data_IF_788270759887
#
_entry.id   IF_788270759887
#
_cell.length_a   1.000
_cell.length_b   1.000
_cell.length_c   1.000
_cell.angle_alpha   90.00
_cell.angle_beta   90.00
_cell.angle_gamma   90.00
#
_symmetry.space_group_name_H-M   'P 1'
#
loop_
_entity.id
_entity.type
_entity.pdbx_description
1 polymer ?
#
# COMPACT_ATOMS: atom_id res chain seq x y z
N UNK A 1 7.31 2.36 25.82
CA UNK A 1 7.45 4.03 24.67
C UNK A 1 7.18 4.02 23.48
N UNK A 2 6.46 5.39 23.22
CA UNK A 2 5.76 5.24 21.94
C UNK A 2 6.89 6.49 21.65
N UNK A 3 7.74 6.04 20.68
CA UNK A 3 9.31 7.18 20.00
C UNK A 3 8.48 8.50 19.87
N UNK A 4 9.04 9.48 20.49
CA UNK A 4 8.42 10.96 20.72
C UNK A 4 8.80 11.15 18.40
N UNK A 5 8.06 13.11 18.24
CA UNK A 5 8.21 13.07 17.29
C UNK A 5 9.43 13.08 16.52
N UNK A 6 10.12 12.91 15.28
CA UNK A 6 11.41 12.91 14.68
C UNK A 6 11.30 13.99 13.59
N UNK A 7 12.34 14.54 13.62
CA UNK A 7 13.03 15.18 12.72
C UNK A 7 14.15 15.17 11.90
N UNK A 8 13.77 16.04 10.66
CA UNK A 8 14.50 15.29 9.18
C UNK A 8 14.74 16.56 9.06
N UNK A 9 15.59 16.93 8.03
CA UNK A 9 15.94 18.34 7.06
C UNK A 9 16.58 18.10 5.72
N UNK A 10 15.86 18.26 4.89
CA UNK A 10 16.46 17.78 3.40
C UNK A 10 17.72 18.89 2.73
N UNK A 11 17.77 18.64 1.54
CA UNK A 11 19.45 19.58 1.25
C UNK A 11 19.27 20.71 1.14
N UNK A 12 17.67 21.20 0.72
CA UNK A 12 17.74 22.20 0.12
C UNK A 12 16.70 22.82 1.32
N UNK A 13 17.14 22.33 2.88
CA UNK A 13 16.03 23.01 3.95
C UNK A 13 15.08 23.10 4.20
N UNK A 14 14.07 21.98 3.29
CA UNK A 14 12.91 21.65 3.90
C UNK A 14 12.99 20.89 5.27
N UNK A 15 12.14 20.98 6.08
CA UNK A 15 11.85 20.11 7.26
C UNK A 15 10.78 19.21 7.49
N UNK A 16 11.14 18.05 8.04
CA UNK A 16 9.86 17.09 7.92
C UNK A 16 10.24 16.50 9.38
N UNK A 17 8.65 16.94 9.37
CA UNK A 17 8.84 15.54 11.42
C UNK A 17 7.72 14.67 10.68
N UNK A 18 8.50 13.47 11.73
CA UNK A 18 7.27 12.12 11.43
C UNK A 18 6.30 12.43 13.47
N UNK A 19 5.37 11.85 12.87
CA UNK A 19 4.66 12.12 13.95
C UNK A 19 3.92 10.85 14.03
N UNK A 20 4.80 10.07 14.96
CA UNK A 20 4.03 8.60 15.33
C UNK A 20 2.66 8.46 15.99
N UNK A 21 1.70 7.53 15.26
CA UNK A 21 0.40 7.11 15.82
C UNK A 21 0.12 5.79 15.64
N UNK A 22 -0.76 4.97 17.15
CA UNK A 22 -1.51 4.34 17.04
C UNK A 22 -2.55 4.04 15.70
N UNK A 23 -2.74 3.44 14.88
CA UNK A 23 -2.99 3.44 13.68
C UNK A 23 -4.38 2.75 13.86
N UNK A 24 -3.92 1.23 14.55
CA UNK A 24 -5.46 0.29 14.95
C UNK A 24 -4.69 -0.44 16.03
N UNK A 25 -5.47 -1.53 16.91
CA UNK A 25 -4.63 -1.91 17.95
C UNK A 25 -3.29 -2.67 17.68
N UNK A 26 -3.01 -2.89 16.65
CA UNK A 26 -2.00 -3.79 16.17
C UNK A 26 -1.02 -2.99 14.73
N UNK A 27 -1.48 -1.75 14.21
CA UNK A 27 -0.90 -1.00 13.40
C UNK A 27 -0.20 0.23 14.07
N UNK A 28 0.93 0.39 14.08
CA UNK A 28 1.93 2.04 14.00
C UNK A 28 2.13 2.86 12.98
N UNK A 29 1.92 3.46 12.97
CA UNK A 29 2.16 4.53 11.52
C UNK A 29 2.69 5.99 11.64
N UNK A 30 2.76 6.72 10.45
CA UNK A 30 2.57 8.02 10.79
C UNK A 30 2.07 8.87 9.48
N UNK A 31 1.91 10.38 10.55
CA UNK A 31 1.77 11.65 9.89
C UNK A 31 3.43 12.18 9.18
N UNK A 32 2.80 12.84 8.52
CA UNK A 32 4.49 13.50 8.05
C UNK A 32 3.94 15.15 8.24
N UNK A 33 4.61 15.90 9.04
CA UNK A 33 4.60 17.16 8.43
C UNK A 33 5.87 18.33 7.56
N UNK A 34 5.34 18.59 6.52
CA UNK A 34 6.48 19.02 6.18
C UNK A 34 6.60 20.56 5.91
N UNK A 35 7.45 21.12 6.23
CA UNK A 35 7.81 22.85 6.58
C UNK A 35 8.77 23.93 5.47
N UNK A 36 7.96 24.48 4.59
CA UNK A 36 9.17 25.33 3.78
C UNK A 36 9.13 26.22 4.11
N UNK A 37 9.85 27.34 3.59
CA UNK A 37 9.66 28.75 3.37
C UNK A 37 8.44 29.45 2.78
N UNK A 38 7.84 28.48 1.89
CA UNK A 38 6.20 28.49 0.84
C UNK A 38 5.25 28.09 1.20
N UNK A 39 5.00 26.68 2.23
CA UNK A 39 3.92 26.28 2.52
C UNK A 39 4.40 25.27 3.87
N UNK A 40 3.19 25.07 4.73
CA UNK A 40 2.87 24.29 5.14
C UNK A 40 2.02 22.82 5.04
N UNK A 41 2.73 21.75 5.28
CA UNK A 41 1.98 20.80 4.29
C UNK A 41 1.95 19.49 5.40
N UNK A 42 0.75 18.40 5.48
CA UNK A 42 0.57 17.34 6.28
C UNK A 42 0.07 16.72 5.32
N UNK A 43 1.07 15.59 5.66
CA UNK A 43 0.96 14.36 4.45
C UNK A 43 0.65 12.95 5.32
N UNK A 44 -0.63 12.67 5.27
CA UNK A 44 -1.49 11.74 5.74
C UNK A 44 -1.97 11.84 6.76
N UNK A 45 -2.87 11.52 7.16
CA UNK A 45 -4.01 11.87 8.74
C UNK A 45 -4.39 11.28 9.72
N UNK A 46 -3.36 9.96 9.24
CA UNK A 46 -4.28 8.68 10.37
C UNK A 46 -5.52 7.72 10.28
N UNK A 47 -5.40 7.14 10.89
CA UNK A 47 -6.97 6.47 11.09
C UNK A 47 -8.22 6.88 11.64
N UNK A 48 -8.23 8.09 12.39
CA UNK A 48 -9.46 8.40 13.11
C UNK A 48 -9.63 7.95 14.30
N UNK A 49 -9.39 6.35 14.37
CA UNK A 49 -9.70 5.14 15.50
C UNK A 49 -8.55 5.44 16.81
N UNK A 50 -9.68 5.33 17.68
CA UNK A 50 -9.03 5.36 19.05
C UNK A 50 -8.29 6.68 19.38
N UNK A 51 -7.12 6.98 19.96
CA UNK A 51 -6.69 8.13 20.43
C UNK A 51 -5.75 8.63 18.73
N UNK A 52 -5.34 8.22 17.69
CA UNK A 52 -5.03 8.52 16.77
C UNK A 52 -5.17 10.33 16.57
N UNK A 53 -5.89 10.10 16.61
CA UNK A 53 -6.21 11.68 16.49
C UNK A 53 -5.98 12.89 17.01
N UNK A 54 -5.87 12.67 18.78
CA UNK A 54 -4.98 13.07 19.96
C UNK A 54 -3.39 12.52 19.96
N UNK A 55 -3.20 11.73 19.81
CA UNK A 55 -1.58 12.02 19.15
C UNK A 55 -1.11 12.71 18.15
N UNK A 56 -2.40 12.89 16.57
CA UNK A 56 -1.60 13.85 15.98
C UNK A 56 -1.62 15.19 16.65
N UNK A 57 -2.38 15.71 16.98
CA UNK A 57 -2.38 17.25 17.96
C UNK A 57 -1.27 17.33 18.96
N UNK A 58 -1.12 15.95 19.94
CA UNK A 58 0.04 16.18 20.64
C UNK A 58 1.78 16.12 19.57
N UNK A 59 1.65 15.51 18.79
CA UNK A 59 3.10 15.51 18.11
C UNK A 59 3.36 17.13 17.01
N UNK A 60 1.78 17.55 16.66
CA UNK A 60 1.40 19.07 16.13
C UNK A 60 2.40 19.63 17.30
N UNK A 61 1.97 19.93 18.45
CA UNK A 61 2.32 20.80 19.85
C UNK A 61 4.21 20.30 20.14
N UNK A 62 4.38 18.74 19.92
CA UNK A 62 5.61 18.76 20.19
C UNK A 62 6.61 19.12 19.05
N UNK A 63 5.96 19.00 18.20
CA UNK A 63 6.82 20.24 16.78
C UNK A 63 7.09 21.86 17.19
N UNK A 64 6.23 21.80 18.07
CA UNK A 64 6.15 23.77 18.38
C UNK A 64 7.13 23.58 19.64
N UNK A 65 6.88 23.06 20.71
CA UNK A 65 7.74 22.98 21.95
C UNK A 65 8.86 22.63 22.16
N UNK A 66 8.94 21.58 21.29
CA UNK A 66 10.65 21.06 21.27
C UNK A 66 11.66 20.97 20.44
N UNK A 67 10.64 21.58 19.12
CA UNK A 67 11.57 21.76 18.06
C UNK A 67 11.51 23.36 17.43
N UNK A 68 11.31 24.11 18.21
CA UNK A 68 10.57 25.69 18.08
C UNK A 68 10.40 26.18 17.09
N UNK A 69 9.55 25.38 16.08
CA UNK A 69 8.71 25.88 15.34
C UNK A 69 7.60 26.77 15.57
N UNK A 70 7.32 27.48 14.13
CA UNK A 70 6.19 28.29 14.98
C UNK A 70 4.95 27.64 13.69
N UNK A 71 4.34 26.58 14.12
CA UNK A 71 3.30 26.37 13.37
C UNK A 71 1.84 25.63 14.25
N UNK A 72 0.80 26.05 13.93
CA UNK A 72 -0.22 25.29 14.46
C UNK A 72 -0.99 24.61 13.10
N UNK A 73 -2.57 24.53 13.77
CA UNK A 73 -3.47 23.58 13.04
C UNK A 73 -3.71 24.82 11.49
N UNK A 74 -4.06 26.06 12.18
CA UNK A 74 -3.61 27.23 10.95
C UNK A 74 -3.01 27.43 9.89
N UNK A 75 -1.48 27.45 10.28
CA UNK A 75 -0.88 27.57 9.35
C UNK A 75 -0.48 26.36 8.25
N UNK A 76 -1.23 25.06 8.63
CA UNK A 76 -1.06 23.89 7.52
C UNK A 76 -1.67 24.96 6.43
N UNK A 77 -0.88 24.56 5.07
CA UNK A 77 -2.00 25.50 4.19
C UNK A 77 -2.32 24.09 3.17
N UNK A 78 -1.84 22.74 3.42
CA UNK A 78 -2.43 21.77 2.39
C UNK A 78 -2.37 20.35 2.84
N UNK A 79 -3.68 19.70 3.13
CA UNK A 79 -3.42 18.69 3.84
C UNK A 79 -3.40 17.35 1.79
N UNK A 80 -2.24 16.62 2.96
CA UNK A 80 -1.62 15.35 0.95
C UNK A 80 -2.03 13.97 1.80
N UNK A 81 -3.22 13.22 0.95
CA UNK A 81 -3.77 11.80 1.04
C UNK A 81 -2.44 11.18 0.27
N UNK A 82 -1.77 10.33 0.71
CA UNK A 82 -0.83 9.07 0.15
C UNK A 82 -1.69 8.32 -0.80
N UNK A 83 -2.87 8.08 -0.18
CA UNK A 83 -3.93 6.56 -1.01
C UNK A 83 -4.53 6.23 -0.08
N UNK A 84 -5.91 5.83 -0.69
CA UNK A 84 -7.48 5.85 0.14
C UNK A 84 -7.44 4.36 0.87
N UNK A 85 -6.23 4.25 1.54
CA UNK A 85 -6.02 2.99 2.70
C UNK A 85 -6.55 3.95 4.31
N UNK A 86 -7.46 3.32 5.57
CA UNK A 86 -8.33 3.98 6.16
C UNK A 86 -7.45 4.36 7.34
N UNK A 87 -6.31 4.30 7.34
CA UNK A 87 -4.96 4.22 8.38
C UNK A 87 -4.28 5.54 7.69
N UNK A 88 -4.46 6.02 6.68
CA UNK A 88 -3.97 7.13 6.28
C UNK A 88 -4.77 8.34 6.29
N UNK A 89 -6.20 7.97 5.73
CA UNK A 89 -7.15 9.27 5.48
C UNK A 89 -8.49 9.32 6.71
N UNK A 90 -8.53 7.96 6.95
CA UNK A 90 -9.78 8.11 8.39
C UNK A 90 -9.17 9.31 9.52
N UNK A 91 -8.29 9.61 10.00
CA UNK A 91 -8.37 11.20 10.73
C UNK A 91 -8.88 12.34 9.88
N UNK A 92 -9.38 12.43 8.90
CA UNK A 92 -9.92 13.55 8.32
C UNK A 92 -11.02 14.06 8.79
N UNK A 93 -12.05 13.81 9.54
CA UNK A 93 -13.12 14.50 10.19
C UNK A 93 -12.46 15.19 11.47
N UNK A 94 -11.00 14.39 12.32
CA UNK A 94 -10.33 15.08 12.95
C UNK A 94 -9.96 16.57 12.57
N UNK A 95 -9.16 16.42 11.61
CA UNK A 95 -8.04 16.87 10.85
C UNK A 95 -9.43 18.56 10.63
N UNK A 96 -10.49 18.19 9.51
CA UNK A 96 -11.37 19.22 9.44
C UNK A 96 -12.10 20.06 10.39
N UNK A 97 -12.05 19.62 11.92
CA UNK A 97 -12.43 20.18 12.67
C UNK A 97 -11.74 21.38 13.25
N UNK A 98 -10.07 21.51 12.93
CA UNK A 98 -9.44 22.29 13.27
C UNK A 98 -8.61 23.15 12.25
N UNK A 99 -8.59 22.53 11.09
CA UNK A 99 -7.63 22.70 10.27
C UNK A 99 -8.75 23.71 8.83
N UNK A 100 -8.87 24.07 8.21
CA UNK A 100 -9.84 24.37 6.86
C UNK A 100 -8.60 24.42 5.79
N UNK A 101 -7.86 23.65 6.03
CA UNK A 101 -6.53 23.35 4.46
C UNK A 101 -7.13 22.66 3.71
N UNK A 102 -6.99 23.02 2.07
CA UNK A 102 -7.80 21.74 0.92
C UNK A 102 -7.27 20.34 1.06
N UNK A 103 -7.97 19.22 1.02
CA UNK A 103 -7.56 18.23 0.57
C UNK A 103 -6.98 17.90 -0.20
N UNK A 104 -5.77 16.82 -0.91
CA UNK A 104 -5.19 16.83 -2.09
C UNK A 104 -5.42 14.91 -2.17
N UNK A 105 -5.46 14.22 -2.80
CA UNK A 105 -5.39 12.93 -2.98
C UNK A 105 -5.53 12.56 -4.65
N UNK A 106 -4.56 11.40 -5.24
CA UNK A 106 -4.42 11.25 -6.57
C UNK A 106 -5.80 10.52 -6.84
N UNK A 107 -6.59 11.10 -8.19
CA UNK A 107 -7.54 10.86 -9.35
C UNK A 107 -8.25 9.15 -8.62
N UNK A 108 -7.30 8.23 -8.81
CA UNK A 108 -7.95 7.02 -8.70
C UNK A 108 -8.69 7.05 -7.29
N UNK A 109 -8.31 7.10 -6.17
CA UNK A 109 -8.37 7.35 -5.25
C UNK A 109 -9.54 8.30 -4.43
N UNK A 110 -9.75 9.34 -5.40
CA UNK A 110 -10.27 10.09 -4.36
C UNK A 110 -11.81 9.38 -4.50
N UNK A 111 -12.43 8.63 -5.53
CA UNK A 111 -13.42 7.76 -4.97
C UNK A 111 -13.43 7.15 -4.19
N UNK A 112 -12.61 7.00 -3.76
CA UNK A 112 -12.63 5.67 -2.31
C UNK A 112 -12.97 6.55 -1.53
N UNK A 113 -12.66 8.00 -1.29
CA UNK A 113 -12.89 8.66 0.12
C UNK A 113 -14.49 9.10 0.06
N UNK A 114 -14.60 9.85 -1.32
CA UNK A 114 -16.17 10.63 -1.62
C UNK A 114 -17.12 9.73 -2.05
N UNK A 115 -17.51 8.67 -2.07
CA UNK A 115 -18.10 7.38 -2.58
C UNK A 115 -17.88 6.02 -1.48
N UNK A 116 -17.74 6.20 -0.19
CA UNK A 116 -16.85 5.16 0.04
C UNK A 116 -17.99 3.55 0.42
N UNK A 117 -19.20 4.27 0.76
CA UNK A 117 -20.02 3.38 1.13
C UNK A 117 -20.37 2.61 -0.66
N UNK A 118 -20.22 3.34 -1.31
CA UNK A 118 -20.86 2.57 -2.64
C UNK A 118 -19.69 2.08 -3.14
N UNK A 119 -18.00 2.27 -2.90
CA UNK A 119 -17.02 1.43 -3.12
C UNK A 119 -17.22 -0.06 -2.05
N UNK A 120 -17.39 0.18 -0.55
CA UNK A 120 -17.64 -0.38 -0.07
C UNK A 120 -18.52 -2.06 -0.35
N UNK A 121 -19.69 -1.36 -0.89
CA UNK A 121 -20.93 -2.26 -1.53
C UNK A 121 -20.32 -3.09 -2.37
N UNK A 122 -19.63 -2.14 -3.48
CA UNK A 122 -19.09 -2.92 -4.32
C UNK A 122 -17.70 -3.85 -4.29
N UNK A 123 -16.86 -3.48 -3.64
CA UNK A 123 -15.72 -4.40 -3.43
C UNK A 123 -16.08 -5.85 -2.23
N UNK A 124 -17.45 -5.18 -1.11
CA UNK A 124 -17.95 -6.87 -0.66
C UNK A 124 -18.73 -7.95 -1.64
N UNK A 125 -19.23 -7.20 -2.64
CA UNK A 125 -19.71 -8.29 -3.55
C UNK A 125 -18.67 -8.72 -4.44
N UNK A 126 -17.53 -8.08 -4.75
CA UNK A 126 -16.12 -8.59 -5.98
C UNK A 126 -15.66 -9.41 -4.42
N UNK A 127 -15.35 -9.61 -2.95
CA UNK A 127 -14.83 -9.98 -2.12
C UNK A 127 -16.05 -11.47 -2.22
N UNK A 128 -16.71 -11.34 -2.07
CA UNK A 128 -17.72 -12.84 -2.25
C UNK A 128 -17.67 -13.60 -2.89
N UNK A 129 -17.70 -13.42 -4.48
CA UNK A 129 -17.38 -14.04 -5.57
C UNK A 129 -15.70 -14.31 -5.52
N UNK A 130 -14.94 -13.66 -4.94
CA UNK A 130 -13.91 -13.88 -4.50
C UNK A 130 -13.15 -15.65 -3.33
N UNK A 131 -14.22 -15.39 -2.47
CA UNK A 131 -13.70 -16.12 -1.69
C UNK A 131 -14.31 -17.27 -1.93
N UNK A 132 -15.31 -17.23 -2.61
CA UNK A 132 -16.06 -18.82 -3.65
C UNK A 132 -14.92 -19.30 -3.98
N UNK A 133 -14.53 -18.67 -5.34
CA UNK A 133 -13.82 -18.75 -6.35
C UNK A 133 -11.93 -19.32 -5.43
N UNK A 134 -11.68 -18.56 -4.56
CA UNK A 134 -10.24 -18.99 -3.91
C UNK A 134 -10.87 -20.39 -3.34
N UNK A 135 -11.87 -20.77 -2.87
CA UNK A 135 -12.15 -22.39 -2.43
C UNK A 135 -11.79 -22.15 -0.72
N UNK A 136 -12.27 -21.02 -0.43
CA UNK A 136 -12.59 -20.78 1.20
C UNK A 136 -14.12 -21.72 1.75
N UNK A 137 -13.95 -22.39 2.50
CA UNK A 137 -15.11 -23.19 3.18
C UNK A 137 -15.91 -21.94 3.60
N UNK A 138 -17.74 -22.02 3.34
CA UNK A 138 -18.69 -21.18 3.32
C UNK A 138 -19.06 -20.47 4.58
N UNK A 139 -18.66 -21.35 5.95
CA UNK A 139 -19.12 -20.73 6.78
C UNK A 139 -17.18 -19.69 7.44
N UNK A 140 -16.00 -19.97 6.65
CA UNK A 140 -15.07 -19.45 7.04
C UNK A 140 -15.10 -17.58 5.91
N UNK A 141 -16.01 -17.96 5.21
CA UNK A 141 -15.92 -16.88 4.12
C UNK A 141 -16.95 -15.75 4.63
N UNK A 142 -18.08 -16.42 4.80
CA UNK A 142 -19.56 -15.60 6.02
C UNK A 142 -18.32 -14.85 7.56
N UNK A 143 -17.77 -15.16 8.08
CA UNK A 143 -16.84 -14.89 8.98
C UNK A 143 -15.96 -13.78 8.60
N UNK A 144 -15.13 -14.38 7.72
CA UNK A 144 -14.16 -13.25 7.02
C UNK A 144 -15.16 -11.59 6.83
N UNK A 145 -16.32 -11.93 5.62
CA UNK A 145 -17.03 -11.40 5.57
C UNK A 145 -17.69 -10.28 6.45
N UNK A 146 -18.20 -10.67 7.54
CA UNK A 146 -18.53 -9.86 8.92
C UNK A 146 -17.69 -9.17 9.14
N UNK A 147 -16.71 -9.57 9.54
CA UNK A 147 -15.21 -9.11 10.26
C UNK A 147 -15.06 -7.55 8.69
N UNK A 148 -14.79 -8.26 7.78
CA UNK A 148 -14.42 -7.13 6.56
C UNK A 148 -15.63 -5.62 6.89
N UNK A 149 -16.88 -6.42 7.21
CA UNK A 149 -18.03 -5.34 6.75
C UNK A 149 -18.04 -4.38 8.13
N UNK A 150 -17.88 -4.68 9.35
CA UNK A 150 -17.57 -4.53 10.75
C UNK A 150 -16.95 -3.44 10.74
N UNK A 151 -15.49 -3.29 10.41
CA UNK A 151 -14.12 -2.67 10.26
C UNK A 151 -14.37 -1.93 9.58
N UNK A 152 -14.91 -1.90 8.21
CA UNK A 152 -15.49 -0.89 7.42
C UNK A 152 -16.24 -0.33 7.16
N UNK A 153 -17.37 -0.56 7.93
CA UNK A 153 -18.78 0.40 8.17
C UNK A 153 -18.27 1.12 9.24
N UNK A 154 -17.63 1.14 10.13
CA UNK A 154 -16.97 2.51 10.70
C UNK A 154 -16.87 3.69 10.51
N UNK A 155 -16.72 3.73 9.06
CA UNK A 155 -16.22 4.97 8.19
C UNK A 155 -16.98 5.56 7.14
N UNK A 156 -17.10 6.90 6.90
CA UNK A 156 -18.06 7.17 5.92
C UNK A 156 -17.24 8.09 5.10
N UNK A 157 -18.32 8.22 4.16
CA UNK A 157 -17.61 9.28 2.47
C UNK A 157 -16.86 10.69 3.30
N UNK A 158 -15.81 11.09 2.89
CA UNK A 158 -15.06 12.11 3.21
C UNK A 158 -14.89 13.01 1.68
N UNK A 159 -14.85 14.17 2.16
CA UNK A 159 -15.25 15.56 0.85
C UNK A 159 -13.48 15.51 0.56
N UNK A 160 -13.12 15.87 -0.61
CA UNK A 160 -11.82 16.09 -0.68
C UNK A 160 -12.16 17.20 -1.93
N UNK A 161 -11.45 18.40 -1.87
CA UNK A 161 -11.23 19.44 -2.20
C UNK A 161 -10.44 19.45 -3.97
N UNK A 162 -9.19 18.75 -3.77
CA UNK A 162 -9.03 18.13 -5.17
C UNK A 162 -7.90 17.15 -5.69
N UNK A 163 -7.27 17.34 -6.74
CA UNK A 163 -6.46 16.13 -6.99
C UNK A 163 -5.01 16.74 -6.89
N UNK A 164 -3.74 15.97 -6.97
CA UNK A 164 -2.72 16.75 -6.63
C UNK A 164 -2.24 17.24 -8.16
N UNK A 165 -2.83 17.36 -8.90
CA UNK A 165 -2.73 18.39 -10.47
C UNK A 165 -3.50 19.29 -10.43
N UNK A 166 -4.61 19.87 -9.14
CA UNK A 166 -5.03 21.07 -8.43
C UNK A 166 -4.46 21.90 -7.67
N UNK A 167 -3.27 21.13 -7.33
CA UNK A 167 -2.27 21.56 -5.92
C UNK A 167 -1.78 22.90 -6.65
N UNK A 168 -1.64 24.15 -5.56
CA UNK A 168 -0.97 25.80 -5.81
C UNK A 168 0.43 25.10 -6.75
N UNK A 169 1.09 26.58 -6.81
CA UNK A 169 2.05 26.22 -8.33
C UNK A 169 3.06 26.04 -7.41
N UNK A 170 3.17 26.74 -6.40
CA UNK A 170 4.42 26.96 -5.28
C UNK A 170 4.24 25.83 -4.52
N UNK A 171 3.66 24.66 -4.12
CA UNK A 171 3.67 23.75 -3.88
C UNK A 171 4.15 22.49 -4.36
N UNK A 172 3.76 22.82 -5.80
CA UNK A 172 4.18 21.64 -6.77
C UNK A 172 6.00 22.08 -7.21
N UNK A 173 5.67 23.47 -7.30
CA UNK A 173 7.38 23.56 -7.56
C UNK A 173 8.49 22.99 -6.22
N UNK A 174 7.88 22.55 -5.31
CA UNK A 174 8.68 22.11 -4.00
C UNK A 174 8.36 19.97 -4.22
N UNK A 175 7.63 19.62 -4.04
CA UNK A 175 7.26 18.57 -4.47
C UNK A 175 7.16 17.74 -5.52
N UNK A 176 7.59 16.77 -5.96
CA UNK A 176 7.91 15.48 -6.57
C UNK A 176 7.02 14.81 -6.68
N UNK A 177 5.75 14.23 -7.43
CA UNK A 177 5.11 13.55 -7.22
C UNK A 177 4.92 12.23 -8.30
N UNK A 178 5.50 11.38 -7.10
CA UNK A 178 5.21 9.58 -8.67
C UNK A 178 4.08 9.11 -8.28
N UNK A 179 3.28 8.23 -9.03
CA UNK A 179 2.27 7.94 -9.15
C UNK A 179 2.73 6.41 -8.95
N UNK A 180 2.52 5.10 -7.94
CA UNK A 180 2.98 3.94 -8.22
C UNK A 180 1.82 2.96 -7.38
N UNK A 181 1.18 2.60 -8.38
CA UNK A 181 0.16 1.59 -8.05
C UNK A 181 0.66 0.84 -7.70
N UNK A 182 -0.11 -0.88 -7.29
CA UNK A 182 -0.20 -2.38 -6.78
C UNK A 182 -1.19 -2.22 -5.57
N UNK A 183 -0.46 -1.52 -4.39
CA UNK A 183 -0.61 -1.59 -3.33
C UNK A 183 -2.63 -1.37 -3.12
N UNK A 184 -2.87 -0.12 -3.37
CA UNK A 184 -3.83 0.67 -4.18
C UNK A 184 -3.66 1.58 -5.44
N UNK A 185 -4.86 1.47 -6.01
CA UNK A 185 -5.19 2.35 -7.29
C UNK A 185 -4.76 3.52 -6.90
N UNK A 186 -4.57 4.38 -5.98
CA UNK A 186 -4.30 5.55 -6.06
C UNK A 186 -2.69 6.21 -5.47
N UNK A 187 -2.13 5.26 -4.77
CA UNK A 187 -1.39 5.34 -4.03
C UNK A 187 0.63 6.59 -4.98
N UNK A 188 0.68 7.22 -3.80
CA UNK A 188 1.60 8.11 -4.68
C UNK A 188 2.74 8.03 -3.76
N UNK A 189 4.22 8.19 -3.75
CA UNK A 189 5.16 8.72 -3.40
C UNK A 189 5.85 10.27 -4.15
N UNK A 190 6.57 10.81 -2.59
CA UNK A 190 6.45 12.33 -2.91
C UNK A 190 7.72 12.64 -2.24
N UNK A 191 8.56 12.88 -3.19
CA UNK A 191 10.27 13.36 -3.28
C UNK A 191 10.26 14.83 -2.82
N UNK A 192 10.30 15.03 -1.42
CA UNK A 192 11.40 16.49 -0.69
C UNK A 192 11.98 16.75 -1.08
N UNK A 193 13.01 17.37 -1.92
CA UNK A 193 14.35 17.31 -2.56
C UNK A 193 14.98 16.16 -2.30
N UNK A 194 16.11 15.61 -1.42
CA UNK A 194 16.46 14.46 -1.33
C UNK A 194 15.38 13.45 -0.33
N UNK A 195 14.49 13.75 0.22
CA UNK A 195 13.67 12.59 1.19
C UNK A 195 12.47 12.23 0.54
N UNK A 196 12.34 11.00 0.20
CA UNK A 196 11.19 10.10 -0.02
C UNK A 196 10.20 9.64 0.99
N UNK A 197 8.97 10.73 0.86
CA UNK A 197 7.52 9.64 1.75
C UNK A 197 7.35 9.01 1.00
N UNK A 198 7.31 7.63 1.16
CA UNK A 198 7.04 6.29 0.44
C UNK A 198 5.78 5.92 0.79
N UNK A 199 5.06 6.35 1.99
CA UNK A 199 3.95 5.75 2.58
C UNK A 199 3.65 4.47 2.46
N UNK A 200 2.89 3.55 1.96
CA UNK A 200 2.86 1.94 1.89
C UNK A 200 3.51 1.61 0.40
N UNK A 201 4.25 2.66 -0.21
CA UNK A 201 5.19 1.58 -1.24
C UNK A 201 6.05 0.83 -0.82
N UNK A 202 6.94 1.12 -0.18
CA UNK A 202 8.09 0.53 0.10
C UNK A 202 8.24 1.36 1.97
N UNK A 203 8.29 0.03 2.76
CA UNK A 203 8.79 0.13 4.17
C UNK A 203 9.80 -0.77 4.33
N UNK A 204 10.81 -0.31 5.85
CA UNK A 204 11.45 -0.57 5.97
C UNK A 204 11.96 -2.77 6.16
N UNK A 205 10.82 -3.21 6.46
CA UNK A 205 11.28 -4.70 7.06
C UNK A 205 9.83 -5.45 6.21
N UNK A 206 8.58 -4.97 5.90
CA UNK A 206 7.53 -5.78 5.36
C UNK A 206 7.39 -5.16 3.91
N UNK A 207 7.02 -6.09 3.15
CA UNK A 207 6.73 -5.89 1.95
C UNK A 207 4.67 -5.06 2.22
N UNK A 208 4.69 -4.18 1.57
CA UNK A 208 3.14 -3.59 1.63
C UNK A 208 2.51 -5.36 1.06
N UNK A 209 0.84 -4.80 1.85
CA UNK A 209 0.30 -5.60 1.27
C UNK A 209 -0.32 -5.75 -0.18
N UNK A 210 -0.42 -6.69 -0.90
CA UNK A 210 -1.09 -7.03 -2.49
C UNK A 210 -2.31 -7.21 -2.23
N UNK A 211 -3.27 -6.99 -2.80
CA UNK A 211 -4.56 -7.18 -3.15
C UNK A 211 -4.51 -7.57 -4.87
N UNK A 212 -5.68 -8.65 -5.22
CA UNK A 212 -5.63 -9.15 -6.55
C UNK A 212 -6.22 -7.86 -7.24
N UNK A 213 -6.17 -7.82 -8.67
CA UNK A 213 -6.22 -6.89 -9.24
C UNK A 213 -7.90 -6.85 -9.74
N UNK A 214 -8.60 -8.27 -9.75
CA UNK A 214 -10.09 -8.65 -9.35
C UNK A 214 -11.01 -8.01 -8.54
N UNK A 215 -10.33 -7.95 -7.44
CA UNK A 215 -11.06 -6.85 -6.47
C UNK A 215 -10.82 -5.74 -6.43
N UNK A 216 -9.94 -4.80 -6.85
CA UNK A 216 -9.65 -3.40 -7.05
C UNK A 216 -8.86 -3.30 -8.36
N UNK A 217 -9.12 -2.63 -9.76
CA UNK A 217 -8.86 -2.11 -10.28
C UNK A 217 -7.53 -1.45 -9.75
N UNK A 218 -6.12 -1.68 -10.59
CA UNK A 218 -4.55 -0.47 -11.01
C UNK A 218 -4.03 -1.23 -9.10
N UNK A 219 -4.49 -2.50 -8.15
CA UNK A 219 -4.01 -2.90 -7.66
C UNK A 219 -3.41 -4.44 -8.01
N UNK A 220 -2.18 -4.68 -7.24
CA UNK A 220 -2.17 -6.35 -7.86
C UNK A 220 -0.36 -6.40 -8.35
N UNK A 221 0.50 -7.37 -8.06
CA UNK A 221 1.84 -7.60 -7.88
C UNK A 221 2.24 -7.34 -9.31
N UNK A 222 1.54 -7.18 -10.52
CA UNK A 222 2.42 -6.69 -11.49
C UNK A 222 2.31 -5.37 -11.86
N UNK A 223 1.51 -4.68 -11.45
CA UNK A 223 1.37 -2.96 -11.04
C UNK A 223 2.21 -2.57 -10.05
N UNK A 224 2.62 -3.67 -9.12
CA UNK A 224 3.32 -3.07 -8.12
C UNK A 224 4.63 -2.94 -8.51
N UNK A 225 5.26 -4.24 -9.32
CA UNK A 225 6.50 -3.99 -9.66
C UNK A 225 6.75 -3.45 -11.02
N UNK A 226 5.96 -2.69 -11.37
CA UNK A 226 6.07 -1.85 -12.72
C UNK A 226 6.62 -0.48 -11.55
N UNK A 227 6.04 0.07 -11.06
CA UNK A 227 6.01 1.20 -9.95
C UNK A 227 7.09 1.16 -9.24
N UNK A 228 7.35 0.27 -8.70
CA UNK A 228 8.82 -0.55 -8.20
C UNK A 228 10.07 0.27 -8.82
N UNK A 229 9.80 -0.68 -10.01
CA UNK A 229 10.93 -0.31 -11.28
C UNK A 229 10.60 1.13 -11.57
N UNK A 230 10.03 1.83 -11.92
CA UNK A 230 9.91 3.33 -12.00
C UNK A 230 10.37 3.90 -11.20
N UNK A 231 9.78 3.65 -9.31
CA UNK A 231 10.55 4.36 -8.64
C UNK A 231 12.12 4.29 -8.27
N UNK A 232 12.67 2.86 -8.70
CA UNK A 232 14.13 2.55 -9.04
C UNK A 232 15.25 3.46 -9.59
N UNK A 233 14.42 3.84 -10.68
CA UNK A 233 15.20 5.08 -12.01
C UNK A 233 15.56 6.64 -10.93
N UNK A 234 14.66 6.70 -10.05
CA UNK A 234 14.68 8.10 -8.99
C UNK A 234 15.48 7.88 -7.56
N UNK A 235 16.14 6.57 -7.34
CA UNK A 235 16.61 6.24 -6.21
C UNK A 235 17.89 6.48 -6.03
N UNK A 236 18.71 6.93 -6.96
CA UNK A 236 20.13 7.92 -6.56
C UNK A 236 19.53 8.89 -6.33
N UNK A 237 18.28 9.46 -6.25
CA UNK A 237 18.07 11.15 -6.14
C UNK A 237 17.59 10.91 -4.33
N UNK A 238 17.44 9.82 -4.02
CA UNK A 238 16.97 9.47 -2.57
C UNK A 238 17.88 9.45 -1.43
N UNK A 239 18.26 10.29 -0.45
CA UNK A 239 19.07 10.24 0.87
C UNK A 239 18.52 9.11 2.02
N UNK A 240 17.41 9.36 2.22
CA UNK A 240 16.76 8.86 2.86
C UNK A 240 15.06 8.89 2.19
N UNK A 241 13.99 7.58 2.65
CA UNK A 241 13.14 7.18 2.65
C UNK A 241 12.55 6.70 4.25
N UNK A 242 11.05 7.82 4.02
CA UNK A 242 10.55 7.34 4.94
C UNK A 242 8.83 6.83 4.81
N UNK A 243 8.58 5.71 5.22
CA UNK A 243 7.49 5.20 5.21
C UNK A 243 6.27 5.65 6.37
N UNK A 244 5.23 4.92 5.62
CA UNK A 244 3.40 5.52 6.35
C UNK A 244 3.86 4.27 7.39
N UNK A 245 4.85 3.37 7.85
CA UNK A 245 5.07 2.73 8.77
C UNK A 245 6.59 2.46 9.18
N UNK A 246 7.24 1.65 10.32
CA UNK A 246 8.49 0.89 10.76
C UNK A 246 9.30 2.12 10.25
N UNK A 247 10.89 1.90 10.34
CA UNK A 247 11.83 2.89 10.22
C UNK A 247 12.27 3.87 9.26
N UNK A 248 12.99 4.42 9.19
CA UNK A 248 13.88 5.18 7.67
C UNK A 248 14.56 3.80 6.81
N UNK A 249 14.93 4.01 5.59
CA UNK A 249 15.35 3.65 4.63
C UNK A 249 16.55 4.38 3.82
N UNK A 250 17.90 3.84 4.26
CA UNK A 250 18.72 4.51 4.13
C UNK A 250 19.47 4.13 2.56
N UNK A 251 18.87 2.68 2.09
CA UNK A 251 19.62 2.74 0.61
C UNK A 251 18.63 2.21 -0.49
N UNK A 252 17.71 2.86 -0.65
CA UNK A 252 16.31 2.62 -1.30
C UNK A 252 16.20 1.87 -2.37
N UNK A 253 17.54 1.95 -3.33
CA UNK A 253 18.23 0.88 -4.37
C UNK A 253 18.00 -0.37 -3.64
N UNK A 254 19.04 -0.40 -3.23
CA UNK A 254 19.12 -1.95 -2.09
C UNK A 254 18.14 -2.44 -2.08
N UNK A 255 16.84 -1.75 -1.20
CA UNK A 255 15.76 -2.07 -0.56
C UNK A 255 14.88 -2.82 -2.04
N UNK A 256 14.80 -2.09 -2.97
CA UNK A 256 14.08 -2.10 -4.60
C UNK A 256 14.35 -3.83 -4.88
N UNK A 257 15.57 -3.92 -4.89
CA UNK A 257 16.14 -5.30 -5.04
C UNK A 257 15.59 -6.36 -4.29
N UNK A 258 16.01 -5.75 -2.72
CA UNK A 258 15.40 -6.85 -2.10
C UNK A 258 13.86 -7.34 -1.80
N UNK A 259 12.93 -6.18 -2.42
CA UNK A 259 11.16 -6.63 -1.86
C UNK A 259 11.09 -7.28 -3.94
N UNK A 260 12.10 -7.26 -4.53
CA UNK A 260 11.77 -7.78 -6.12
C UNK A 260 12.39 -9.52 -5.81
N UNK A 261 13.33 -9.76 -4.71
CA UNK A 261 13.74 -11.22 -5.03
C UNK A 261 13.01 -11.37 -3.41
N UNK A 262 12.24 -10.95 -2.91
CA UNK A 262 11.15 -11.70 -1.64
C UNK A 262 10.26 -12.55 -2.32
N UNK A 263 9.39 -11.37 -3.46
CA UNK A 263 8.24 -11.63 -4.28
C UNK A 263 8.75 -12.60 -5.05
N UNK A 264 10.08 -12.92 -5.81
CA UNK A 264 10.68 -13.67 -6.29
C UNK A 264 10.79 -15.24 -5.65
N UNK A 265 10.75 -15.14 -4.49
CA UNK A 265 10.87 -16.25 -3.63
C UNK A 265 9.82 -16.86 -3.39
N UNK A 266 8.62 -16.23 -3.23
CA UNK A 266 7.32 -16.17 -2.77
C UNK A 266 6.76 -16.73 -4.24
N UNK A 267 6.79 -16.58 -5.35
CA UNK A 267 6.49 -16.87 -6.28
C UNK A 267 6.86 -18.29 -6.84
N UNK A 268 8.42 -18.62 -6.44
CA UNK A 268 9.06 -19.78 -6.72
C UNK A 268 8.32 -20.94 -6.22
N UNK A 269 8.13 -20.31 -4.68
CA UNK A 269 7.23 -21.19 -3.86
C UNK A 269 5.49 -21.62 -3.90
N UNK A 270 5.06 -20.81 -4.90
CA UNK A 270 3.91 -21.44 -5.07
C UNK A 270 3.96 -22.13 -6.53
N UNK A 271 4.54 -21.81 -7.23
CA UNK A 271 5.26 -22.96 -8.33
C UNK A 271 5.52 -24.40 -8.13
N UNK A 272 6.32 -24.62 -6.66
CA UNK A 272 6.63 -25.57 -6.33
C UNK A 272 5.56 -26.07 -5.54
N UNK A 273 4.66 -25.47 -5.43
CA UNK A 273 3.56 -25.95 -4.48
C UNK A 273 2.29 -26.67 -5.70
N UNK A 274 2.37 -25.81 -6.45
CA UNK A 274 1.18 -26.05 -7.72
C UNK A 274 1.99 -27.44 -8.74
N UNK A 275 2.60 -28.16 -8.28
CA UNK A 275 2.89 -29.67 -8.91
C UNK A 275 1.50 -30.12 -8.86
N UNK A 276 0.83 -30.18 -8.28
CA UNK A 276 -0.70 -30.37 -8.19
C UNK A 276 -1.16 -29.51 -8.18
N UNK A 277 -2.84 -29.70 -8.55
CA UNK A 277 -3.81 -28.64 -8.72
C UNK A 277 -3.88 -28.10 -7.22
N UNK A 278 -4.15 -27.07 -7.38
CA UNK A 278 -4.27 -26.33 -5.40
C UNK A 278 -5.39 -25.30 -5.84
N UNK A 279 -6.14 -24.80 -5.18
CA UNK A 279 -7.17 -23.57 -4.56
C UNK A 279 -6.23 -22.50 -4.46
N UNK A 280 -6.85 -21.32 -4.27
CA UNK A 280 -6.03 -19.87 -3.58
C UNK A 280 -6.49 -20.15 -2.58
N UNK A 281 -7.21 -20.96 -1.56
CA UNK A 281 -7.18 -20.87 -0.40
C UNK A 281 -6.07 -22.17 0.21
N UNK A 282 -5.94 -23.05 -0.30
CA UNK A 282 -4.82 -23.92 -0.10
C UNK A 282 -3.38 -23.48 -0.30
N UNK A 283 -2.84 -22.96 -1.42
CA UNK A 283 -1.71 -21.51 -1.23
C UNK A 283 -1.23 -20.63 -0.36
N UNK A 284 -2.52 -19.88 -0.06
CA UNK A 284 -3.04 -19.13 1.05
C UNK A 284 -2.51 -19.68 2.79
N UNK A 285 -3.11 -21.10 3.03
CA UNK A 285 -2.61 -21.62 4.04
C UNK A 285 -1.31 -22.24 4.28
N UNK A 286 -0.58 -22.36 3.13
CA UNK A 286 0.58 -22.85 3.00
C UNK A 286 1.52 -22.06 2.87
N UNK A 287 1.50 -20.46 2.58
CA UNK A 287 2.75 -19.69 2.31
C UNK A 287 2.31 -19.14 4.23
N UNK A 288 1.33 -18.89 4.41
CA UNK A 288 0.78 -17.56 5.83
C UNK A 288 0.32 -18.81 6.72
N UNK A 289 0.94 -19.95 7.56
CA UNK A 289 0.01 -21.11 8.08
C UNK A 289 -0.43 -20.08 9.51
N UNK A 290 -0.08 -19.68 9.62
CA UNK A 290 -0.46 -18.82 11.24
C UNK A 290 -1.20 -17.77 11.27
N UNK A 291 -2.16 -17.76 10.41
CA UNK A 291 -2.50 -16.11 10.06
C UNK A 291 -4.25 -16.23 11.07
N UNK A 292 -4.84 -15.64 11.65
CA UNK A 292 -6.26 -15.52 12.59
C UNK A 292 -7.07 -14.08 11.79
N UNK A 293 -8.12 -14.19 12.00
CA UNK A 293 -9.21 -13.02 11.81
C UNK A 293 -8.98 -12.20 10.53
N UNK A 294 -8.69 -10.73 10.51
CA UNK A 294 -8.57 -10.23 9.42
C UNK A 294 -7.07 -10.48 9.14
N UNK A 295 -6.15 -10.77 9.22
CA UNK A 295 -4.82 -11.15 9.17
C UNK A 295 -5.01 -12.67 7.59
N UNK A 296 -6.28 -13.49 8.11
CA UNK A 296 -6.51 -14.51 7.22
C UNK A 296 -7.07 -13.71 6.12
N UNK A 297 -7.75 -12.72 5.74
CA UNK A 297 -8.23 -11.67 4.35
C UNK A 297 -7.06 -11.32 3.70
N UNK A 298 -5.86 -11.40 4.48
CA UNK A 298 -4.70 -10.30 3.95
C UNK A 298 -3.81 -12.09 3.40
N UNK A 299 -3.94 -12.44 4.00
CA UNK A 299 -3.11 -14.07 3.25
C UNK A 299 -3.64 -14.32 1.98
N UNK A 300 -4.80 -14.22 2.28
CA UNK A 300 -5.62 -14.97 0.39
C UNK A 300 -5.75 -13.80 -0.20
N UNK A 301 -5.24 -12.78 -0.07
CA UNK A 301 -5.58 -11.96 -0.84
C UNK A 301 -4.16 -11.38 -1.63
N UNK A 302 -2.99 -11.56 -0.56
CA UNK A 302 -1.39 -11.73 -1.20
C UNK A 302 -1.04 -12.78 -2.02
N UNK A 303 -1.79 -13.96 -1.35
CA UNK A 303 -1.47 -15.24 -2.44
C UNK A 303 -2.40 -14.85 -3.51
N UNK A 304 -3.34 -14.57 -3.55
CA UNK A 304 -4.17 -14.77 -5.02
C UNK A 304 -3.37 -13.02 -5.57
N UNK A 305 -2.74 -12.45 -5.42
CA UNK A 305 -1.83 -11.16 -5.92
C UNK A 305 -1.14 -11.68 -7.04
N UNK A 306 -0.54 -13.45 -6.52
CA UNK A 306 0.81 -13.68 -6.66
C UNK A 306 0.26 -14.64 -8.11
N UNK A 307 -0.89 -15.21 -7.37
CA UNK A 307 -1.69 -16.50 -8.38
C UNK A 307 -1.86 -15.61 -9.75
N UNK A 308 -2.46 -14.38 -9.45
CA UNK A 308 -2.95 -13.64 -10.93
C UNK A 308 -1.49 -13.72 -11.89
N UNK A 309 -0.80 -12.67 -10.80
CA UNK A 309 0.54 -12.73 -11.84
C UNK A 309 0.91 -13.66 -12.84
N UNK A 310 1.46 -15.29 -11.81
CA UNK A 310 1.99 -16.03 -12.51
C UNK A 310 0.61 -16.84 -13.64
N UNK A 311 -1.07 -17.17 -13.50
CA UNK A 311 -1.34 -17.09 -14.30
C UNK A 311 -1.60 -16.04 -15.70
N UNK A 312 -1.59 -14.76 -15.45
CA UNK A 312 -1.51 -13.86 -16.32
C UNK A 312 -0.47 -14.31 -17.74
N UNK A 313 0.48 -14.51 -16.89
CA UNK A 313 1.85 -14.73 -17.59
C UNK A 313 2.32 -15.98 -17.77
N UNK A 314 1.46 -16.98 -18.02
CA UNK A 314 1.43 -18.08 -18.60
C UNK A 314 2.20 -19.38 -17.59
N UNK A 315 2.68 -19.07 -16.06
CA UNK A 315 3.22 -19.77 -14.96
C UNK A 315 2.17 -21.02 -15.01
N UNK A 316 1.10 -20.51 -14.38
CA UNK A 316 0.12 -21.00 -13.84
C UNK A 316 -1.01 -21.45 -15.03
N UNK A 317 -1.82 -22.71 -15.11
CA UNK A 317 -3.01 -22.72 -15.69
C UNK A 317 -4.16 -23.25 -15.02
N UNK A 318 -5.51 -23.03 -15.40
CA UNK A 318 -6.77 -23.66 -14.55
C UNK A 318 -6.57 -25.41 -15.00
N UNK A 319 -6.44 -26.39 -13.73
CA UNK A 319 -6.66 -27.52 -14.40
C UNK A 319 -8.13 -28.45 -14.74
N UNK A 320 -9.33 -27.55 -13.42
CA UNK A 320 -10.20 -28.12 -13.48
C UNK A 320 -11.64 -27.52 -14.66
N UNK A 321 -11.21 -26.83 -15.82
CA UNK A 321 -12.17 -26.18 -16.53
C UNK A 321 -13.25 -26.54 -16.92
N UNK A 322 -12.95 -28.09 -17.38
CA UNK A 322 -14.33 -28.66 -17.55
C UNK A 322 -15.27 -28.93 -16.12
N UNK A 323 -15.14 -29.00 -15.25
CA UNK A 323 -16.00 -28.52 -14.34
C UNK A 323 -16.65 -27.70 -13.56
N UNK A 324 -15.70 -26.36 -14.02
CA UNK A 324 -16.69 -24.98 -13.94
C UNK A 324 -17.52 -24.74 -14.85
N UNK A 325 -16.95 -25.59 -16.13
CA UNK A 325 -18.06 -25.61 -17.26
C UNK A 325 -19.53 -25.64 -16.97
N UNK A 326 -19.88 -26.97 -15.62
CA UNK A 326 -20.95 -26.95 -15.40
C UNK A 326 -21.30 -26.81 -14.08
N UNK A 327 -20.56 -26.66 -12.96
CA UNK A 327 -20.47 -25.18 -11.62
C UNK A 327 -19.84 -24.10 -11.36
N UNK A 328 -20.46 -23.29 -12.15
CA UNK A 328 -19.65 -21.50 -11.34
C UNK A 328 -19.45 -21.57 -10.20
N UNK A 329 -19.93 -22.33 -9.37
CA UNK A 329 -19.51 -22.26 -7.96
C UNK A 329 -18.47 -23.36 -7.01
N UNK A 330 -17.77 -23.93 -8.73
CA UNK A 330 -16.81 -25.07 -7.75
C UNK A 330 -15.23 -23.99 -8.10
N UNK A 331 -14.28 -23.87 -6.96
CA UNK A 331 -13.03 -23.31 -6.92
C UNK A 331 -12.35 -23.82 -8.11
N UNK A 332 -11.67 -22.39 -7.89
CA UNK A 332 -10.62 -22.13 -9.13
C UNK A 332 -9.06 -23.46 -8.83
N UNK A 333 -8.80 -24.33 -9.79
CA UNK A 333 -7.44 -25.02 -9.63
C UNK A 333 -6.06 -24.76 -10.38
N UNK A 334 -5.13 -24.31 -9.65
CA UNK A 334 -4.04 -24.13 -10.59
C UNK A 334 -2.87 -24.86 -10.28
N UNK A 335 -2.63 -25.36 -11.59
CA UNK A 335 -1.47 -26.29 -11.89
C UNK A 335 -0.12 -25.79 -12.66
N UNK A 336 1.00 -25.81 -12.22
CA UNK A 336 1.96 -25.07 -12.98
C UNK A 336 2.40 -25.38 -14.42
N UNK A 337 2.44 -24.73 -14.98
CA UNK A 337 2.75 -24.76 -16.86
C UNK A 337 3.95 -24.68 -17.07
N UNK A 338 4.79 -25.62 -17.64
CA UNK A 338 6.27 -25.51 -18.05
C UNK A 338 6.20 -24.47 -19.36
N UNK A 339 6.58 -23.18 -18.82
CA UNK A 339 6.76 -21.85 -19.81
C UNK A 339 8.64 -21.38 -19.69
N UNK A 340 9.24 -21.33 -20.53
CA UNK A 340 10.48 -20.48 -20.94
C UNK A 340 11.00 -19.51 -20.32
N UNK A 341 11.53 -19.69 -19.46
CA UNK A 341 12.37 -18.04 -17.86
C UNK A 341 11.45 -18.21 -16.76
N UNK A 342 12.04 -17.35 -15.91
CA UNK A 342 10.85 -17.13 -14.67
C UNK A 342 10.23 -16.39 -14.12
N UNK A 343 9.94 -16.12 -13.51
CA UNK A 343 8.81 -14.86 -12.71
C UNK A 343 9.54 -13.33 -12.89
N UNK A 344 10.88 -13.46 -12.22
CA UNK A 344 11.31 -12.50 -12.35
C UNK A 344 11.96 -11.72 -13.68
N UNK A 345 12.40 -12.88 -14.72
CA UNK A 345 12.63 -12.37 -16.27
C UNK A 345 11.05 -11.84 -16.50
N UNK A 346 10.12 -12.66 -16.64
CA UNK A 346 8.59 -11.60 -17.11
C UNK A 346 8.49 -10.36 -16.01
N UNK A 347 8.97 -9.94 -15.25
CA UNK A 347 8.98 -9.06 -14.30
C UNK A 347 9.91 -7.39 -14.62
N UNK A 348 11.42 -8.00 -15.42
CA UNK A 348 12.02 -7.46 -16.12
C UNK A 348 11.63 -7.23 -16.98
N UNK A 349 10.81 -7.93 -17.78
CA UNK A 349 10.81 -7.61 -19.26
C UNK A 349 9.30 -6.24 -19.27
N UNK A 350 8.40 -6.54 -18.18
CA UNK A 350 7.20 -5.46 -17.83
C UNK A 350 8.16 -3.89 -17.26
N UNK A 351 9.18 -4.42 -16.59
CA UNK A 351 9.82 -2.84 -16.35
C UNK A 351 10.42 -2.18 -17.16
N UNK A 352 11.12 -2.63 -18.29
CA UNK A 352 12.13 -2.71 -19.52
C UNK A 352 13.65 -2.18 -18.58
N UNK A 353 13.38 -3.11 -17.53
CA UNK A 353 15.07 -3.23 -17.00
C UNK A 353 15.72 -4.19 -17.12
N UNK A 354 17.04 -4.60 -17.49
CA UNK A 354 17.37 -5.86 -17.30
C UNK A 354 17.86 -6.31 -16.30
N UNK A 355 16.90 -7.60 -16.28
CA UNK A 355 17.23 -8.56 -14.92
C UNK A 355 18.60 -9.09 -14.92
N UNK A 356 19.09 -8.22 -13.39
CA UNK A 356 20.73 -8.35 -13.38
C UNK A 356 20.10 -9.67 -12.41
N UNK A 357 20.51 -11.10 -12.53
CA UNK A 357 20.70 -12.25 -11.53
C UNK A 357 21.87 -11.60 -10.51
N UNK A 358 22.09 -11.78 -9.37
CA UNK A 358 23.07 -12.05 -8.67
C UNK A 358 23.81 -12.66 -9.43
N UNK A 359 24.73 -13.68 -9.97
CA UNK A 359 25.60 -13.89 -10.08
C UNK A 359 26.49 -14.33 -8.78
N UNK A 360 25.90 -15.45 -8.05
CA UNK A 360 26.54 -16.01 -7.02
C UNK A 360 27.84 -16.93 -8.19
N UNK A 361 29.23 -16.14 -7.67
CA UNK A 361 29.99 -16.70 -8.46
C UNK A 361 30.86 -17.97 -7.32
N UNK A 362 30.93 -18.78 -7.11
CA UNK A 362 31.39 -19.80 -6.68
C UNK A 362 32.50 -19.99 -7.05
N UNK A 363 33.62 -19.12 -5.99
CA UNK A 363 34.67 -19.58 -6.18
C UNK A 363 35.37 -20.24 -4.71
#
# INVERSE_FOLDING_TARGET
MNPGVERYETAEGARIYRIPMQLFPELEGFAHLIITPAFVALYDVGSGFGDAGEQLDAGLRQVRDQFGEHVDWEDISCVLLSHGHIDHFGGLPFVRSRCQAPVYIHALDRRVLTRYEERLALVARRLRAFLMEAGVPGEEAEGIMALYMLNKGLFTSQEVDGTYEDLPSEVRARLRFLHVPGHCPGQVVVLVDDILLSADHVLEHTSPHQSPERLSLYTGLGHYFESLSRLQVFASKVRLTLGGHEGPIHDLDRHIHSLFAMHGERMRDILGMAEQPLTIYEIAGRLFPITEGYHRLLALEEAAAHVEFLYLHGFLRIENLADLERDDARPLEYTRTEVPGTPLEAVAQLAGVPCRESSRTVD
#
